data_IF_837772058162
#
_entry.id   IF_837772058162
#
_cell.length_a   1.000
_cell.length_b   1.000
_cell.length_c   1.000
_cell.angle_alpha   90.00
_cell.angle_beta   90.00
_cell.angle_gamma   90.00
#
_symmetry.space_group_name_H-M   'P 1'
#
loop_
_entity.id
_entity.type
_entity.pdbx_description
1 polymer ?
#
# COMPACT_ATOMS: atom_id res chain seq x y z
N UNK A 1 -11.58 -32.45 11.01
CA UNK A 1 -12.19 -31.19 11.15
C UNK A 1 -13.46 -30.24 12.10
N UNK A 2 -13.80 -30.12 13.01
CA UNK A 2 -15.36 -29.53 13.64
C UNK A 2 -15.54 -28.27 12.78
N UNK A 3 -16.80 -28.28 12.26
CA UNK A 3 -16.87 -27.49 11.48
C UNK A 3 -17.24 -25.97 12.21
N UNK A 4 -17.96 -26.19 13.29
CA UNK A 4 -18.38 -25.63 14.08
C UNK A 4 -16.51 -24.32 14.37
N UNK A 5 -15.49 -24.94 14.80
CA UNK A 5 -14.46 -23.96 14.78
C UNK A 5 -13.95 -23.57 14.08
N UNK A 6 -14.35 -24.02 12.51
CA UNK A 6 -13.78 -23.21 11.05
C UNK A 6 -14.87 -22.49 11.10
N UNK A 7 -16.03 -22.07 11.23
CA UNK A 7 -16.94 -20.73 11.56
C UNK A 7 -16.54 -19.73 12.44
N UNK A 8 -16.00 -20.35 13.45
CA UNK A 8 -15.66 -19.52 14.78
C UNK A 8 -14.38 -18.60 14.24
N UNK A 9 -13.36 -19.31 13.34
CA UNK A 9 -12.42 -19.13 13.12
C UNK A 9 -12.67 -18.01 12.18
N UNK A 10 -13.06 -18.17 11.32
CA UNK A 10 -13.50 -17.46 9.58
C UNK A 10 -14.49 -15.61 10.57
N UNK A 11 -14.94 -16.63 11.62
CA UNK A 11 -15.50 -14.89 11.75
C UNK A 11 -14.63 -14.08 12.73
N UNK A 12 -13.97 -14.26 13.65
CA UNK A 12 -12.98 -14.13 13.84
C UNK A 12 -12.40 -13.39 13.19
N UNK A 13 -11.43 -13.50 12.10
CA UNK A 13 -11.15 -13.03 10.62
C UNK A 13 -11.51 -12.07 10.33
N UNK A 14 -13.15 -12.48 9.57
CA UNK A 14 -13.92 -11.10 9.42
C UNK A 14 -13.57 -10.18 10.44
N UNK A 15 -14.13 -10.13 12.09
CA UNK A 15 -14.28 -9.11 12.55
C UNK A 15 -13.26 -8.06 12.77
N UNK A 16 -11.67 -8.78 13.04
CA UNK A 16 -10.22 -8.18 12.54
C UNK A 16 -10.11 -7.54 11.59
N UNK A 17 -10.59 -7.83 10.16
CA UNK A 17 -10.28 -6.85 8.71
C UNK A 17 -11.02 -5.78 8.94
N UNK A 18 -12.17 -6.12 9.61
CA UNK A 18 -13.54 -4.84 10.04
C UNK A 18 -13.05 -3.57 10.87
N UNK A 19 -12.18 -4.18 12.05
CA UNK A 19 -11.39 -3.24 13.01
C UNK A 19 -10.40 -2.49 12.08
N UNK A 20 -9.94 -3.41 11.60
CA UNK A 20 -8.59 -2.65 10.47
C UNK A 20 -9.13 -1.51 9.44
N UNK A 21 -10.34 -1.79 9.02
CA UNK A 21 -10.80 -1.07 7.95
C UNK A 21 -11.52 0.10 8.45
N UNK A 22 -12.06 0.25 9.38
CA UNK A 22 -12.61 1.39 10.48
C UNK A 22 -11.37 1.83 10.77
N UNK A 23 -10.76 1.54 11.18
CA UNK A 23 -9.49 2.13 11.71
C UNK A 23 -8.56 2.84 10.62
N UNK A 24 -8.47 1.87 9.41
CA UNK A 24 -7.95 3.04 8.17
C UNK A 24 -8.72 3.65 7.97
N UNK A 25 -10.48 4.32 7.39
CA UNK A 25 -11.39 4.67 7.03
C UNK A 25 -10.75 6.43 7.93
N UNK A 26 -10.67 6.21 9.11
CA UNK A 26 -10.81 7.81 10.05
C UNK A 26 -9.45 8.45 9.59
N UNK A 27 -8.12 7.72 9.16
CA UNK A 27 -6.78 8.23 9.17
C UNK A 27 -7.17 9.46 8.28
N UNK A 28 -6.30 10.37 8.09
CA UNK A 28 -6.01 11.62 6.91
C UNK A 28 -5.35 11.22 6.20
N UNK A 29 -6.09 11.50 4.72
CA UNK A 29 -5.61 11.48 3.54
C UNK A 29 -4.01 11.94 3.77
N UNK A 30 -4.54 13.58 3.74
CA UNK A 30 -3.83 14.72 3.82
C UNK A 30 -2.38 14.06 4.20
N UNK A 31 -2.49 13.78 6.01
CA UNK A 31 -1.06 12.82 6.14
C UNK A 31 -0.42 11.96 5.89
N UNK A 32 -1.37 11.06 5.08
CA UNK A 32 -0.82 10.11 4.37
C UNK A 32 0.39 10.14 3.60
N UNK A 33 -0.74 11.50 2.76
CA UNK A 33 -0.25 11.51 1.39
C UNK A 33 1.36 12.56 1.64
N UNK A 34 1.08 13.30 2.49
CA UNK A 34 2.65 14.20 3.11
C UNK A 34 3.49 13.12 3.48
N UNK A 35 3.52 12.15 4.34
CA UNK A 35 4.30 11.89 4.78
C UNK A 35 5.14 10.47 3.67
N UNK A 36 4.40 10.10 2.75
CA UNK A 36 4.63 8.88 2.15
C UNK A 36 4.99 9.69 0.81
N UNK A 37 5.37 11.49 0.41
CA UNK A 37 5.96 12.50 -0.55
C UNK A 37 7.39 12.34 0.80
N UNK A 38 7.80 12.83 1.63
CA UNK A 38 8.91 12.92 2.18
C UNK A 38 9.55 11.35 2.46
N UNK A 39 8.57 10.73 2.91
CA UNK A 39 9.19 9.12 3.35
C UNK A 39 8.39 8.10 3.18
N UNK A 40 8.60 7.48 1.77
CA UNK A 40 7.52 6.28 1.25
C UNK A 40 7.07 5.56 2.05
N UNK A 41 8.24 4.58 3.15
CA UNK A 41 8.15 3.75 4.01
C UNK A 41 7.44 4.63 5.05
N UNK A 42 7.63 5.65 5.45
CA UNK A 42 6.53 6.70 6.98
C UNK A 42 5.23 6.42 6.53
N UNK A 43 4.73 6.68 5.18
CA UNK A 43 3.39 6.36 4.82
C UNK A 43 2.45 4.79 5.11
N UNK A 44 3.66 4.14 4.77
CA UNK A 44 2.99 2.53 5.04
C UNK A 44 3.40 2.26 6.61
N UNK A 45 3.99 2.95 7.53
CA UNK A 45 4.03 2.82 8.91
C UNK A 45 2.93 3.51 9.33
N UNK A 46 2.53 4.87 8.98
CA UNK A 46 1.42 5.32 9.33
C UNK A 46 -0.01 4.70 8.64
N UNK A 47 0.04 3.97 7.87
CA UNK A 47 -1.47 3.79 7.50
C UNK A 47 -1.60 1.97 8.00
N UNK A 48 -0.08 1.41 8.15
CA UNK A 48 0.14 0.42 9.27
C UNK A 48 -0.26 -1.20 7.73
N UNK A 49 -0.10 -0.65 6.95
CA UNK A 49 0.04 -1.59 5.35
C UNK A 49 1.47 -2.04 5.13
N UNK A 50 1.98 -3.09 5.99
CA UNK A 50 3.38 -3.70 5.51
C UNK A 50 2.70 -4.44 4.22
N UNK A 51 1.82 -5.74 4.13
CA UNK A 51 1.98 -5.75 3.13
C UNK A 51 1.72 -5.28 1.50
N UNK A 52 1.28 -4.39 2.08
CA UNK A 52 1.34 -3.51 0.74
C UNK A 52 2.53 -2.57 0.24
N UNK A 53 3.48 -2.34 1.19
CA UNK A 53 4.67 -1.64 1.12
C UNK A 53 5.12 -3.10 0.42
N UNK A 54 5.24 -4.31 0.88
CA UNK A 54 6.28 -5.54 0.16
C UNK A 54 6.00 -5.91 -1.23
N UNK A 55 4.69 -5.68 -1.45
CA UNK A 55 3.97 -6.17 -2.96
C UNK A 55 4.33 -4.86 -3.63
N UNK A 56 4.48 -3.24 -3.00
CA UNK A 56 5.07 -2.35 -3.62
C UNK A 56 6.54 -3.05 -4.30
N UNK A 57 7.69 -2.96 -2.93
CA UNK A 57 9.12 -3.14 -2.94
C UNK A 57 9.00 -4.57 -4.08
N UNK A 58 8.55 -5.86 -3.98
CA UNK A 58 8.62 -6.68 -5.30
C UNK A 58 8.31 -6.46 -6.60
N UNK A 59 7.19 -5.53 -7.02
CA UNK A 59 6.49 -5.11 -8.13
C UNK A 59 7.51 -4.16 -8.79
N UNK A 60 7.75 -3.34 -7.85
CA UNK A 60 8.59 -1.83 -8.58
C UNK A 60 9.89 -2.38 -8.42
N UNK A 61 10.73 -3.16 -7.63
CA UNK A 61 12.03 -3.35 -7.89
C UNK A 61 12.02 -4.55 -9.02
N UNK A 62 11.12 -6.09 -9.38
CA UNK A 62 10.80 -6.36 -10.27
C UNK A 62 11.16 -5.93 -11.88
N UNK A 63 9.96 -4.66 -12.11
CA UNK A 63 9.93 -3.62 -12.78
C UNK A 63 10.79 -2.55 -13.22
N UNK A 64 11.68 -1.94 -11.97
CA UNK A 64 12.68 -1.13 -12.20
C UNK A 64 13.77 -1.97 -12.45
N UNK A 65 14.10 -3.33 -11.81
CA UNK A 65 15.21 -4.09 -12.63
C UNK A 65 15.02 -4.54 -13.67
N UNK A 66 14.06 -4.72 -14.71
CA UNK A 66 14.00 -5.06 -16.23
C UNK A 66 14.21 -3.82 -16.73
N UNK A 67 13.42 -2.90 -16.09
CA UNK A 67 14.08 -1.63 -17.03
C UNK A 67 15.40 -1.14 -17.18
N UNK A 68 16.08 -1.37 -16.31
CA UNK A 68 17.54 -1.20 -16.24
C UNK A 68 18.41 -2.44 -17.05
N UNK A 69 17.53 -3.49 -17.09
CA UNK A 69 18.63 -5.11 -18.19
C UNK A 69 18.41 -4.08 -19.50
N UNK A 70 17.20 -3.90 -19.64
CA UNK A 70 16.75 -3.47 -21.15
C UNK A 70 17.33 -1.96 -21.62
N UNK A 71 17.48 -1.14 -20.94
CA UNK A 71 18.25 0.35 -20.67
C UNK A 71 19.49 0.02 -21.37
N UNK A 72 20.20 0.62 -22.29
CA UNK A 72 21.58 1.17 -22.90
C UNK A 72 22.39 1.94 -21.59
N UNK A 73 23.27 1.51 -21.81
CA UNK A 73 24.68 1.87 -20.64
C UNK A 73 24.41 3.50 -20.23
N UNK A 74 24.65 3.93 -21.65
CA UNK A 74 24.61 5.24 -21.65
C UNK A 74 23.61 6.02 -21.01
N UNK A 75 22.25 5.78 -21.05
CA UNK A 75 21.04 6.03 -20.55
C UNK A 75 20.23 5.60 -19.00
N UNK A 76 21.34 4.31 -18.70
CA UNK A 76 20.92 4.13 -17.18
C UNK A 76 20.60 5.24 -16.23
N UNK A 77 21.33 6.17 -15.83
CA UNK A 77 21.49 7.28 -15.39
C UNK A 77 20.07 7.84 -15.19
N UNK A 78 19.63 8.38 -16.52
CA UNK A 78 18.69 8.39 -16.91
C UNK A 78 17.21 7.81 -16.37
N UNK A 79 17.89 6.56 -16.65
CA UNK A 79 16.18 5.61 -16.36
C UNK A 79 16.32 5.21 -14.73
N UNK A 80 17.54 5.19 -13.92
CA UNK A 80 17.59 5.45 -12.39
C UNK A 80 17.01 6.62 -12.07
N UNK A 81 17.29 8.04 -12.47
CA UNK A 81 16.32 8.93 -11.91
C UNK A 81 14.79 8.76 -12.36
N UNK A 82 14.59 8.26 -13.36
CA UNK A 82 12.99 8.30 -13.66
C UNK A 82 12.17 7.25 -13.01
N UNK A 83 12.65 6.44 -12.43
CA UNK A 83 12.26 5.12 -11.43
C UNK A 83 12.59 5.47 -10.14
N UNK A 84 13.22 6.66 -9.57
CA UNK A 84 13.58 6.89 -8.01
C UNK A 84 11.80 7.89 -8.29
N UNK A 85 11.88 8.76 -9.19
CA UNK A 85 10.68 10.04 -9.33
C UNK A 85 9.59 9.06 -9.00
N UNK A 86 9.01 8.39 -10.35
CA UNK A 86 8.19 7.43 -10.02
C UNK A 86 8.08 6.59 -8.87
N UNK A 87 8.86 5.77 -8.03
CA UNK A 87 8.41 4.94 -6.77
C UNK A 87 7.95 6.30 -5.96
N UNK A 88 8.50 7.29 -5.72
CA UNK A 88 8.06 8.28 -4.63
C UNK A 88 6.80 8.48 -5.20
N UNK A 89 6.06 8.19 -6.04
CA UNK A 89 5.02 9.11 -6.31
C UNK A 89 3.47 7.56 -5.64
N UNK A 90 4.26 6.30 -5.97
CA UNK A 90 3.29 5.23 -5.76
C UNK A 90 2.77 5.51 -4.59
N UNK A 91 3.83 5.58 -3.57
CA UNK A 91 3.47 5.38 -2.03
C UNK A 91 1.84 6.59 -1.33
N UNK A 92 2.15 7.44 -1.85
CA UNK A 92 1.27 8.40 -1.65
C UNK A 92 -0.08 8.16 -2.35
N UNK A 93 0.27 7.93 -3.46
CA UNK A 93 -1.34 7.39 -4.44
C UNK A 93 -2.29 5.93 -3.44
N UNK A 94 -0.99 5.07 -3.44
CA UNK A 94 -1.27 3.88 -2.57
C UNK A 94 -2.35 4.14 -1.57
N UNK A 95 -1.56 4.86 -0.69
CA UNK A 95 -2.14 5.11 0.87
C UNK A 95 -3.24 5.94 0.70
N UNK A 96 -3.34 7.26 -0.53
CA UNK A 96 -4.66 7.75 -0.51
C UNK A 96 -6.10 7.15 -1.10
N UNK A 97 -5.79 6.21 -2.23
CA UNK A 97 -6.92 4.87 -2.83
C UNK A 97 -7.50 4.83 -1.29
N UNK A 98 -6.36 3.88 -1.12
CA UNK A 98 -6.52 2.98 0.28
C UNK A 98 -7.53 3.67 1.25
N UNK A 99 -7.16 4.63 2.20
CA UNK A 99 -7.81 5.36 2.93
C UNK A 99 -9.77 5.49 2.18
N UNK A 100 -9.55 6.67 1.41
CA UNK A 100 -10.48 6.70 0.25
C UNK A 100 -11.17 5.50 0.37
N UNK A 101 -10.91 4.13 0.06
CA UNK A 101 -11.48 3.15 -0.30
C UNK A 101 -12.65 2.65 0.67
N UNK A 102 -11.71 2.51 2.03
CA UNK A 102 -11.53 2.23 3.76
C UNK A 102 -13.35 3.13 3.94
N UNK A 103 -12.61 4.23 3.65
CA UNK A 103 -14.30 5.06 3.85
C UNK A 103 -15.50 5.26 2.99
N UNK A 104 -15.25 4.86 2.13
CA UNK A 104 -16.13 4.66 1.28
C UNK A 104 -17.05 3.40 1.51
N UNK A 105 -16.23 1.96 2.11
CA UNK A 105 -16.42 0.96 2.31
C UNK A 105 -17.79 1.10 3.75
N UNK A 106 -16.70 1.90 4.59
CA UNK A 106 -17.73 1.72 6.08
C UNK A 106 -19.18 2.55 5.67
N UNK A 107 -18.57 3.99 5.27
CA UNK A 107 -19.83 4.31 4.70
C UNK A 107 -21.17 3.89 4.46
N UNK A 108 -20.98 2.73 3.21
CA UNK A 108 -21.95 1.81 2.62
C UNK A 108 -22.10 0.66 3.66
N UNK A 109 -21.73 0.40 4.90
CA UNK A 109 -22.09 -0.52 5.49
C UNK A 109 -22.82 -0.02 6.89
N UNK A 110 -23.08 0.95 7.24
CA UNK A 110 -23.85 1.84 7.83
C UNK A 110 -25.08 2.15 7.26
#
# INVERSE_FOLDING_TARGET
MDQSKINQIEQQIQDEKLVKMVKLSQRSIALAVIISLIIPIGGYIYTGRWAAFFKLLLIGGFLGGLGLIITPEDSKGGTLVAIACAGTLIAPIDNGIAISSARKKVNNSI
#
